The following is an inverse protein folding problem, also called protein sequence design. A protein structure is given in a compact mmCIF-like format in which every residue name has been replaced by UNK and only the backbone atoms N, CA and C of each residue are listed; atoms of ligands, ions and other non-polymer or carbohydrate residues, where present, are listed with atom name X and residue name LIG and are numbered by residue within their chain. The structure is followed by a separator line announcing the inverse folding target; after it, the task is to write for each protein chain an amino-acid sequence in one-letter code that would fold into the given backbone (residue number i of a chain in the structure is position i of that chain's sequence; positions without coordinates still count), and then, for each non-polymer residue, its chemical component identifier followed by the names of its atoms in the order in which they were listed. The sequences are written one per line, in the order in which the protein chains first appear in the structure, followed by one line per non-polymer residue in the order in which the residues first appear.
data_IF_638850122117
#
_entry.id   IF_638850122117
#
_cell.length_a   1.000
_cell.length_b   1.000
_cell.length_c   1.000
_cell.angle_alpha   90.00
_cell.angle_beta   90.00
_cell.angle_gamma   90.00
#
_symmetry.space_group_name_H-M   'P 1'
#
loop_
_entity.id
_entity.type
_entity.pdbx_description
1 polymer ?
#
# COMPACT_ATOMS: atom_id res chain seq x y z
N UNK A 1 -19.51 -8.76 13.41
CA UNK A 1 -19.44 -7.69 13.71
C UNK A 1 -19.00 -6.49 12.20
N UNK A 2 -19.68 -6.61 11.36
CA UNK A 2 -19.06 -5.91 10.05
C UNK A 2 -19.25 -4.81 9.99
N UNK A 3 -17.39 -3.76 10.05
CA UNK A 3 -17.03 -2.69 10.79
C UNK A 3 -18.24 -1.46 9.38
N UNK A 4 -18.74 -0.88 10.19
CA UNK A 4 -19.59 0.41 9.63
C UNK A 4 -19.08 1.08 8.47
N UNK A 5 -17.62 1.17 8.32
CA UNK A 5 -16.56 1.73 7.55
C UNK A 5 -17.66 1.29 5.94
N UNK A 6 -17.67 0.18 6.09
CA UNK A 6 -17.90 -1.01 5.06
C UNK A 6 -19.31 -0.21 4.20
N UNK A 7 -20.01 -0.31 5.02
CA UNK A 7 -21.16 -0.10 4.56
C UNK A 7 -21.73 1.42 4.26
N UNK A 8 -20.57 2.17 4.73
CA UNK A 8 -20.64 3.84 4.01
C UNK A 8 -20.15 3.67 2.48
N UNK A 9 -18.97 2.92 2.55
CA UNK A 9 -18.12 2.96 1.18
C UNK A 9 -19.18 2.74 -0.41
N UNK A 10 -19.81 1.53 -0.15
CA UNK A 10 -20.63 1.20 -0.96
C UNK A 10 -21.75 2.01 -1.35
N UNK A 11 -22.56 2.79 -0.49
CA UNK A 11 -23.72 4.03 -0.55
C UNK A 11 -22.75 4.69 -1.22
N UNK A 12 -21.08 5.46 -0.89
CA UNK A 12 -20.57 6.35 -2.00
C UNK A 12 -20.59 5.94 -3.10
N UNK A 13 -19.94 5.05 -3.82
CA UNK A 13 -19.38 4.26 -4.80
C UNK A 13 -20.79 4.32 -5.50
N UNK A 14 -21.80 3.85 -5.21
CA UNK A 14 -22.88 4.23 -5.85
C UNK A 14 -23.16 5.59 -6.29
N UNK A 15 -22.93 6.25 -5.09
CA UNK A 15 -23.39 7.83 -5.58
C UNK A 15 -22.41 8.72 -6.27
N UNK A 16 -21.04 8.32 -6.64
CA UNK A 16 -19.71 9.02 -7.84
C UNK A 16 -19.70 7.68 -8.55
N UNK A 17 -20.58 6.56 -8.63
CA UNK A 17 -20.00 5.87 -10.08
C UNK A 17 -18.62 5.63 -10.05
N UNK A 18 -17.64 5.69 -9.17
CA UNK A 18 -16.50 5.56 -9.09
C UNK A 18 -16.01 4.58 -8.21
N UNK A 19 -15.96 2.84 -8.68
CA UNK A 19 -15.71 1.73 -8.07
C UNK A 19 -14.09 1.93 -7.59
N UNK A 20 -13.64 2.06 -6.26
CA UNK A 20 -12.44 2.13 -5.98
C UNK A 20 -11.45 1.07 -6.72
N UNK A 21 -10.62 1.32 -7.40
CA UNK A 21 -10.09 0.21 -7.78
C UNK A 21 -8.69 -0.03 -6.95
N UNK A 22 -9.00 0.19 -6.12
CA UNK A 22 -7.61 0.20 -5.30
C UNK A 22 -8.41 -0.46 -3.57
N UNK A 23 -8.19 -1.23 -2.98
CA UNK A 23 -8.30 -1.38 -1.27
C UNK A 23 -7.64 0.25 -0.88
N UNK A 24 -8.15 0.50 0.17
CA UNK A 24 -8.10 2.32 0.24
C UNK A 24 -7.28 1.42 1.66
N UNK A 25 -6.12 1.02 1.17
CA UNK A 25 -4.73 0.71 2.08
C UNK A 25 -4.82 2.22 2.97
N UNK A 26 -4.67 2.33 4.25
CA UNK A 26 -4.04 2.76 4.62
C UNK A 26 -2.83 3.81 5.31
N UNK A 27 -2.07 3.56 3.73
CA UNK A 27 -0.64 4.53 3.35
C UNK A 27 -1.11 5.73 2.36
N UNK A 28 -0.15 6.17 2.81
CA UNK A 28 0.12 7.65 2.33
C UNK A 28 0.37 7.80 0.71
N UNK A 29 0.07 8.76 -0.18
CA UNK A 29 0.64 8.99 -1.68
C UNK A 29 1.84 8.15 -1.41
N UNK A 30 3.37 8.79 -1.03
CA UNK A 30 4.67 8.44 -0.93
C UNK A 30 4.35 7.11 -0.25
N UNK A 31 3.73 6.08 0.69
CA UNK A 31 4.28 4.99 0.94
C UNK A 31 3.24 4.36 -0.07
N UNK A 32 2.39 4.66 -1.16
CA UNK A 32 2.21 3.76 -2.27
C UNK A 32 2.67 3.81 -3.23
N UNK A 33 3.68 4.72 -3.42
CA UNK A 33 4.57 5.09 -4.36
C UNK A 33 5.78 3.68 -4.29
N UNK A 34 6.41 3.71 -3.22
CA UNK A 34 7.18 2.64 -2.72
C UNK A 34 6.16 1.50 -2.14
N UNK A 35 5.35 0.85 -2.40
CA UNK A 35 4.78 -0.01 -2.37
C UNK A 35 4.72 -0.80 -3.94
N UNK A 36 4.24 -0.28 -4.81
CA UNK A 36 4.18 -0.19 -6.12
C UNK A 36 5.51 -0.76 -6.70
N UNK A 37 6.74 -0.29 -6.03
CA UNK A 37 8.10 -1.11 -6.64
C UNK A 37 8.52 -1.85 -5.84
N UNK A 38 8.01 -1.61 -4.16
CA UNK A 38 8.10 -3.13 -3.07
C UNK A 38 7.46 -4.07 -3.79
N UNK A 39 6.44 -4.24 -4.38
CA UNK A 39 5.80 -5.59 -4.89
C UNK A 39 6.29 -5.93 -6.01
N UNK A 40 7.30 -5.30 -7.41
CA UNK A 40 7.77 -5.57 -8.33
C UNK A 40 9.27 -5.88 -7.93
N UNK A 41 9.52 -6.18 -6.40
CA UNK A 41 10.92 -6.64 -6.24
C UNK A 41 12.11 -5.74 -6.09
N UNK A 42 12.13 -4.40 -5.70
CA UNK A 42 12.79 -3.55 -6.16
C UNK A 42 13.95 -3.40 -4.85
N UNK A 43 15.25 -2.96 -4.59
CA UNK A 43 15.67 -3.37 -3.60
C UNK A 43 15.51 -1.97 -3.29
N UNK A 44 16.00 -1.75 -1.94
CA UNK A 44 15.88 -0.17 -1.39
C UNK A 44 16.40 0.99 -2.03
N UNK A 45 17.76 0.64 -2.86
CA UNK A 45 18.81 1.41 -3.67
C UNK A 45 18.14 2.10 -5.17
N UNK A 46 16.91 0.76 -5.50
CA UNK A 46 16.45 1.18 -6.69
C UNK A 46 15.39 1.73 -6.47
N UNK A 47 14.42 1.77 -5.23
CA UNK A 47 13.54 2.41 -4.92
C UNK A 47 13.74 3.89 -4.92
N UNK A 48 15.28 4.25 -4.00
CA UNK A 48 15.73 5.40 -3.87
C UNK A 48 16.17 5.96 -4.99
N UNK A 49 16.92 5.47 -5.91
CA UNK A 49 17.08 5.72 -7.32
C UNK A 49 15.75 6.50 -8.18
N UNK A 50 15.09 5.56 -8.10
CA UNK A 50 13.57 5.94 -9.28
C UNK A 50 12.57 6.68 -8.49
N UNK A 51 12.82 6.81 -6.99
CA UNK A 51 12.06 8.48 -6.47
C UNK A 51 12.66 9.00 -5.97
N UNK A 52 13.93 9.31 -6.43
CA UNK A 52 14.91 10.54 -5.57
C UNK A 52 14.84 10.83 -4.23
N UNK A 53 15.51 9.81 -3.57
CA UNK A 53 14.97 9.99 -2.27
C UNK A 53 16.22 9.07 -1.56
N UNK A 54 16.73 9.14 -0.31
CA UNK A 54 17.46 8.43 0.63
C UNK A 54 17.24 6.95 0.41
N UNK A 55 18.17 5.71 0.74
CA UNK A 55 18.05 4.99 1.13
C UNK A 55 17.65 4.74 2.34
N UNK A 56 17.90 5.03 3.21
CA UNK A 56 17.64 5.47 4.75
C UNK A 56 15.75 5.84 4.85
N UNK A 57 15.52 6.87 3.96
CA UNK A 57 14.44 7.48 3.49
C UNK A 57 13.27 6.50 3.26
N UNK A 58 13.83 5.70 2.18
CA UNK A 58 12.95 4.07 1.43
C UNK A 58 12.82 3.00 2.98
N UNK A 59 14.01 2.91 3.93
CA UNK A 59 13.78 2.10 5.33
C UNK A 59 12.52 2.07 5.93
N UNK A 60 12.49 3.69 6.42
CA UNK A 60 11.48 4.44 6.89
C UNK A 60 10.45 3.83 6.34
N UNK A 61 9.94 4.17 5.11
CA UNK A 61 8.80 3.99 4.36
C UNK A 61 8.35 2.39 4.22
N UNK A 62 9.48 1.63 4.19
CA UNK A 62 9.01 0.05 3.99
C UNK A 62 8.52 0.10 5.58
N UNK A 63 9.64 0.43 6.69
CA UNK A 63 8.71 -0.08 8.16
C UNK A 63 7.13 0.42 8.19
N UNK A 64 7.28 1.34 7.92
CA UNK A 64 5.97 2.26 7.91
C UNK A 64 4.99 1.53 7.54
N UNK A 65 4.82 1.39 5.88
CA UNK A 65 4.06 0.47 5.07
C UNK A 65 3.87 -0.82 5.90
N UNK A 66 4.68 -1.55 6.43
CA UNK A 66 4.66 -3.13 6.78
C UNK A 66 4.11 -2.59 8.70
N UNK A 67 4.21 -2.11 9.31
CA UNK A 67 3.30 -1.71 10.72
C UNK A 67 2.09 -1.19 10.22
N UNK A 68 1.51 -0.60 8.84
CA UNK A 68 0.41 -0.03 8.71
C UNK A 68 -0.04 -1.49 7.74
N UNK A 69 -0.05 -2.28 7.35
CA UNK A 69 -0.28 -3.45 6.79
C UNK A 69 -0.11 -4.77 7.52
N UNK A 70 0.52 -4.66 9.21
CA UNK A 70 0.10 -5.81 10.28
C UNK A 70 1.12 -6.71 9.55
N UNK A 71 2.12 -6.21 9.01
CA UNK A 71 2.68 -7.11 8.32
C UNK A 71 4.70 -7.47 8.96
N UNK A 72 5.47 -8.79 8.61
CA UNK A 72 6.73 -7.93 9.27
C UNK A 72 7.91 -8.13 9.11
N UNK A 73 7.55 -8.57 7.50
CA UNK A 73 8.98 -8.92 6.64
C UNK A 73 8.42 -8.67 5.35
N UNK A 74 9.24 -7.75 4.72
CA UNK A 74 9.45 -7.15 2.90
C UNK A 74 8.81 -8.37 2.00
N UNK A 75 8.85 -9.60 2.19
CA UNK A 75 8.53 -10.76 1.48
C UNK A 75 7.35 -11.08 1.81
N UNK A 76 6.67 -10.89 2.77
CA UNK A 76 4.93 -10.90 3.28
C UNK A 76 3.90 -9.51 2.19
N UNK A 77 4.81 -8.53 2.33
CA UNK A 77 4.10 -7.68 0.74
C UNK A 77 3.75 -8.18 -0.48
N UNK A 78 4.61 -8.47 -1.15
CA UNK A 78 3.61 -9.57 -2.31
C UNK A 78 3.02 -10.75 -2.28
N UNK A 79 2.80 -10.87 -1.53
CA UNK A 79 1.76 -11.97 -0.97
C UNK A 79 0.43 -11.66 -0.30
N UNK A 80 0.44 -10.15 0.57
CA UNK A 80 -0.40 -9.70 0.63
C UNK A 80 -1.27 -9.01 -0.39
N UNK A 81 -0.32 -8.25 -0.83
CA UNK A 81 -1.10 -7.48 -2.20
C UNK A 81 -1.86 -8.30 -3.44
N UNK A 82 -1.51 -9.54 -3.69
CA UNK A 82 -2.25 -10.85 -4.14
C UNK A 82 -3.28 -10.73 -3.60
N UNK A 83 -3.25 -11.40 -2.49
CA UNK A 83 -4.34 -11.55 -1.97
C UNK A 83 -5.53 -10.83 -2.07
N UNK A 84 -5.00 -9.37 -2.29
CA UNK A 84 -6.21 -8.08 -2.50
C UNK A 84 -6.37 -7.94 -3.73
N UNK A 85 -6.31 -8.41 -4.66
CA UNK A 85 -6.45 -8.16 -5.89
C UNK A 85 -5.68 -6.94 -6.87
N UNK A 86 -4.20 -7.21 -6.22
CA UNK A 86 -3.92 -5.35 -6.53
C UNK A 86 -2.53 -5.87 -7.63
#
# INVERSE_FOLDING_TARGET
MLSSAVTLRVLEALRTGQVPTSPDLPLTPRERDVLRLLVRGASNRQIAETLMISENTVKTHVRNILDKLGLRRRSEVAAYVRHLDL
#
